data_IF_192175847499
#
_entry.id   IF_192175847499
#
_cell.length_a   1.000
_cell.length_b   1.000
_cell.length_c   1.000
_cell.angle_alpha   90.00
_cell.angle_beta   90.00
_cell.angle_gamma   90.00
#
_symmetry.space_group_name_H-M   'P 1'
#
loop_
_entity.id
_entity.type
_entity.pdbx_description
1 polymer ?
#
# COMPACT_ATOMS: atom_id res chain seq x y z
N UNK A 1 -45.19 11.57 0.75
CA UNK A 1 -44.02 12.78 1.01
C UNK A 1 -43.53 12.78 -0.44
N UNK A 2 -44.18 14.22 -1.40
CA UNK A 2 -43.87 14.45 -2.68
C UNK A 2 -43.37 15.64 -2.93
N UNK A 3 -42.13 15.96 -1.77
CA UNK A 3 -41.23 17.69 -2.13
C UNK A 3 -39.71 16.66 -2.52
N UNK A 4 -39.86 17.17 -4.15
CA UNK A 4 -38.95 17.10 -5.30
C UNK A 4 -36.99 17.21 -4.63
N UNK A 5 -37.05 18.62 -3.75
CA UNK A 5 -35.96 18.81 -3.42
C UNK A 5 -35.34 17.70 -2.67
N UNK A 6 -36.10 16.83 -1.53
CA UNK A 6 -36.15 16.03 -0.58
C UNK A 6 -35.64 15.22 -1.55
N UNK A 7 -36.31 14.41 -2.78
CA UNK A 7 -35.64 13.60 -3.67
C UNK A 7 -33.78 14.02 -4.01
N UNK A 8 -34.49 14.88 -4.80
CA UNK A 8 -32.64 15.46 -5.04
C UNK A 8 -31.79 15.20 -3.79
N UNK A 9 -31.37 16.05 -3.16
CA UNK A 9 -31.00 15.81 -1.72
C UNK A 9 -30.44 14.22 -1.36
N UNK A 10 -31.75 13.42 -1.43
CA UNK A 10 -31.09 12.25 -0.99
C UNK A 10 -29.99 11.84 -2.41
N UNK A 11 -30.62 11.71 -3.50
CA UNK A 11 -29.87 11.51 -4.87
C UNK A 11 -28.61 11.83 -4.54
N UNK A 12 -28.02 13.27 -4.19
CA UNK A 12 -26.68 13.92 -4.02
C UNK A 12 -25.81 13.39 -2.51
N UNK A 13 -26.94 12.78 -1.84
CA UNK A 13 -26.57 12.03 -0.38
C UNK A 13 -25.79 10.83 -0.42
N UNK A 14 -26.16 10.60 -1.43
CA UNK A 14 -26.22 8.89 -2.07
C UNK A 14 -25.14 8.78 -2.79
N UNK A 15 -24.49 9.83 -3.66
CA UNK A 15 -23.73 10.41 -4.95
C UNK A 15 -22.44 10.13 -3.70
N UNK A 16 -22.55 11.13 -3.05
CA UNK A 16 -21.45 12.30 -1.96
C UNK A 16 -20.72 10.63 -1.26
N UNK A 17 -21.76 9.94 -0.67
CA UNK A 17 -21.91 8.36 0.55
C UNK A 17 -20.45 7.60 -0.63
N UNK A 18 -21.57 7.52 -1.87
CA UNK A 18 -20.27 6.68 -3.17
C UNK A 18 -19.33 6.89 -3.03
N UNK A 19 -19.18 8.37 -3.46
CA UNK A 19 -17.79 8.38 -3.70
C UNK A 19 -17.09 8.86 -2.47
N UNK A 20 -17.30 9.12 -1.09
CA UNK A 20 -16.36 9.11 -0.04
C UNK A 20 -16.10 7.27 0.50
N UNK A 21 -16.62 6.13 0.06
CA UNK A 21 -16.17 4.97 0.53
C UNK A 21 -15.54 4.28 -0.70
N UNK A 22 -16.11 4.91 -1.95
CA UNK A 22 -14.76 4.96 -3.59
C UNK A 22 -13.27 5.19 -2.56
N UNK A 23 -13.01 6.70 -2.55
CA UNK A 23 -12.00 7.02 -1.59
C UNK A 23 -11.17 6.51 -0.62
N UNK A 24 -12.25 5.84 0.58
CA UNK A 24 -11.82 5.10 1.41
C UNK A 24 -11.14 3.72 1.43
N UNK A 25 -11.28 3.56 0.20
CA UNK A 25 -11.48 1.86 -0.36
C UNK A 25 -10.24 2.08 -2.04
N UNK A 26 -9.82 3.35 -2.35
CA UNK A 26 -8.98 3.54 -3.43
C UNK A 26 -7.71 3.74 -2.38
N UNK A 27 -7.75 4.37 -1.16
CA UNK A 27 -6.41 4.15 -0.64
C UNK A 27 -5.89 2.76 -0.04
N UNK A 28 -6.78 1.78 0.37
CA UNK A 28 -6.19 0.80 0.51
C UNK A 28 -5.54 -0.39 -0.45
N UNK A 29 -5.88 -0.18 -1.67
CA UNK A 29 -5.45 -1.18 -2.64
C UNK A 29 -4.15 -0.96 -3.93
N UNK A 30 -3.60 0.11 -3.19
CA UNK A 30 -2.76 0.31 -3.76
C UNK A 30 -0.86 1.13 -3.54
N UNK A 31 -0.76 0.19 -2.13
CA UNK A 31 0.22 -0.01 -1.24
C UNK A 31 0.52 -1.19 -1.22
N UNK A 32 1.76 -1.67 -2.51
CA UNK A 32 2.80 -2.36 -2.51
C UNK A 32 3.62 -1.47 -1.54
N UNK A 33 3.57 -2.05 -0.21
CA UNK A 33 4.42 -1.37 0.83
C UNK A 33 5.69 -1.39 0.66
N UNK A 34 6.38 0.00 -0.29
CA UNK A 34 7.18 0.37 -0.35
C UNK A 34 7.87 0.33 0.58
N UNK A 35 8.36 -0.42 1.22
CA UNK A 35 9.25 0.17 2.93
C UNK A 35 11.10 0.38 2.57
N UNK A 36 11.19 1.28 3.36
CA UNK A 36 12.98 1.36 3.41
C UNK A 36 13.69 -0.14 4.22
N UNK A 37 14.69 0.02 4.15
CA UNK A 37 15.50 -1.33 4.99
C UNK A 37 15.33 -0.27 6.59
N UNK A 38 15.16 0.29 6.78
CA UNK A 38 15.21 1.17 8.49
C UNK A 38 13.72 0.92 8.95
N UNK A 39 12.73 0.85 7.86
CA UNK A 39 11.35 0.55 8.48
C UNK A 39 11.31 -1.00 8.41
N UNK A 40 11.97 -1.49 7.59
CA UNK A 40 11.84 -3.09 7.58
C UNK A 40 12.44 -3.85 8.99
N UNK A 41 13.38 -3.00 9.39
CA UNK A 41 14.42 -3.15 10.41
C UNK A 41 13.37 -3.17 11.69
N UNK A 42 12.98 -1.58 11.75
CA UNK A 42 11.63 -1.36 13.00
C UNK A 42 10.22 -2.70 12.82
N UNK A 43 9.86 -3.37 11.82
CA UNK A 43 8.56 -3.98 11.49
C UNK A 43 9.06 -5.13 12.31
N UNK A 44 10.50 -5.64 12.39
CA UNK A 44 11.02 -7.29 13.00
C UNK A 44 10.48 -8.24 12.30
N UNK A 45 9.28 -9.20 13.61
CA UNK A 45 9.08 -10.39 13.26
C UNK A 45 7.48 -10.06 12.22
N UNK A 46 6.71 -8.91 12.25
CA UNK A 46 5.33 -8.65 11.27
C UNK A 46 5.89 -8.46 10.21
N UNK A 47 7.02 -8.60 9.31
CA UNK A 47 7.11 -8.69 7.68
C UNK A 47 7.26 -10.45 7.58
N UNK A 48 7.36 -11.01 8.24
CA UNK A 48 7.25 -12.48 7.93
C UNK A 48 5.95 -12.93 7.31
N UNK A 49 4.79 -12.48 7.45
CA UNK A 49 3.47 -12.86 6.92
C UNK A 49 3.02 -12.52 5.82
N UNK A 50 4.11 -11.38 5.16
CA UNK A 50 3.36 -10.10 3.79
C UNK A 50 4.51 -10.23 3.09
N UNK A 51 3.89 -10.07 1.61
CA UNK A 51 4.95 -10.16 0.57
C UNK A 51 5.33 -8.41 0.41
N UNK A 52 6.30 -8.14 0.93
CA UNK A 52 7.28 -6.56 0.76
C UNK A 52 7.66 -6.57 -0.66
N UNK A 53 7.90 -4.80 -0.98
CA UNK A 53 9.11 -4.87 -1.64
C UNK A 53 9.62 -3.60 -0.77
N UNK A 54 11.07 -3.68 -0.96
CA UNK A 54 11.91 -3.05 0.29
C UNK A 54 13.04 -2.57 -1.04
N UNK A 55 12.87 -0.82 -1.06
CA UNK A 55 14.21 -0.61 -1.45
C UNK A 55 14.97 -0.22 -0.71
N UNK A 56 16.05 -0.20 -0.82
CA UNK A 56 17.21 0.30 -0.52
C UNK A 56 18.32 0.27 -1.16
N UNK A 57 19.97 0.55 -0.26
CA UNK A 57 21.22 1.05 -1.38
C UNK A 57 21.60 -0.30 -1.52
N UNK A 58 22.04 -0.97 -2.08
CA UNK A 58 23.01 -2.41 -2.22
C UNK A 58 24.44 -2.11 -1.57
N UNK A 59 24.32 -2.69 -0.59
CA UNK A 59 26.01 -2.92 -0.16
C UNK A 59 27.05 -2.94 -1.19
N UNK A 60 28.05 -1.81 -1.22
CA UNK A 60 29.44 -2.25 -2.18
C UNK A 60 29.67 -3.63 -2.30
N UNK A 61 30.06 -4.16 -3.18
CA UNK A 61 30.67 -5.68 -3.23
C UNK A 61 29.87 -6.85 -2.27
N UNK A 62 28.43 -6.45 -2.39
CA UNK A 62 27.96 -7.24 -1.39
C UNK A 62 26.85 -8.53 -2.23
N UNK A 63 27.36 -8.24 -3.34
CA UNK A 63 26.67 -9.26 -4.46
C UNK A 63 27.32 -10.36 -4.97
N UNK A 64 26.84 -11.56 -4.30
CA UNK A 64 27.13 -12.52 -4.36
C UNK A 64 26.26 -13.62 -5.82
N UNK A 65 26.48 -14.22 -6.86
CA UNK A 65 26.36 -14.56 -7.28
C UNK A 65 26.34 -16.20 -7.29
N UNK A 66 25.06 -17.09 -7.00
CA UNK A 66 25.18 -18.65 -6.28
C UNK A 66 24.54 -19.28 -7.75
N UNK A 67 25.26 -19.46 -8.97
CA UNK A 67 24.12 -20.07 -10.22
C UNK A 67 23.43 -19.34 -10.64
N UNK A 68 22.26 -19.82 -10.38
CA UNK A 68 20.75 -19.18 -10.94
C UNK A 68 20.25 -18.44 -9.99
N UNK A 69 21.17 -17.89 -9.00
CA UNK A 69 20.46 -17.24 -7.39
C UNK A 69 21.76 -15.87 -7.32
N UNK A 70 21.25 -14.85 -7.06
CA UNK A 70 21.42 -13.50 -6.27
C UNK A 70 21.59 -13.29 -5.18
N UNK A 71 22.40 -13.36 -4.68
CA UNK A 71 22.60 -12.70 -2.84
C UNK A 71 22.93 -11.25 -2.97
N UNK A 72 22.35 -10.20 -2.30
CA UNK A 72 23.21 -8.70 -1.45
C UNK A 72 22.93 -7.93 -0.54
N UNK A 73 23.41 -7.66 -0.27
CA UNK A 73 23.15 -6.71 1.44
C UNK A 73 22.27 -5.44 0.69
N UNK A 74 21.42 -4.99 1.58
CA UNK A 74 20.71 -3.84 1.78
C UNK A 74 21.01 -3.08 2.90
N UNK A 75 21.01 -1.90 2.68
CA UNK A 75 20.75 -0.83 3.66
C UNK A 75 20.42 0.07 4.03
#
# INVERSE_FOLDING_TARGET
MRNPKVKFAVAIGILLGALAWLAVIGMQESKTYYITVAELKQMGERVREKRLRVGGRVVAGSIQREGRRVRFLLE
#
